data_IF_484830592393
#
_entry.id   IF_484830592393
#
_cell.length_a   1.000
_cell.length_b   1.000
_cell.length_c   1.000
_cell.angle_alpha   90.00
_cell.angle_beta   90.00
_cell.angle_gamma   90.00
#
_symmetry.space_group_name_H-M   'P 1'
#
loop_
_entity.id
_entity.type
_entity.pdbx_description
1 polymer ?
#
# COMPACT_ATOMS: atom_id res chain seq x y z
N UNK A 1 -1.61 -16.98 -29.82
CA UNK A 1 -2.38 -17.65 -29.64
C UNK A 1 -3.30 -16.89 -28.48
N UNK A 2 -4.66 -16.34 -28.73
CA UNK A 2 -6.01 -15.78 -28.22
C UNK A 2 -5.93 -16.51 -26.73
N UNK A 3 -5.79 -15.73 -25.20
CA UNK A 3 -6.44 -16.62 -24.60
C UNK A 3 -7.88 -16.19 -23.99
N UNK A 4 -8.45 -17.56 -24.28
CA UNK A 4 -9.86 -17.73 -24.91
C UNK A 4 -10.85 -17.19 -23.35
N UNK A 5 -10.06 -17.19 -22.61
CA UNK A 5 -10.42 -16.65 -21.11
C UNK A 5 -10.65 -15.57 -20.70
N UNK A 6 -10.48 -14.62 -21.12
CA UNK A 6 -9.81 -13.00 -20.85
C UNK A 6 -11.08 -12.92 -20.39
N UNK A 7 -11.09 -12.06 -19.15
CA UNK A 7 -12.72 -11.63 -18.59
C UNK A 7 -12.35 -10.17 -18.06
N UNK A 8 -11.30 -9.90 -17.64
CA UNK A 8 -11.27 -8.26 -17.27
C UNK A 8 -9.96 -7.78 -17.29
N UNK A 9 -9.99 -6.04 -17.34
CA UNK A 9 -8.80 -5.29 -16.93
C UNK A 9 -9.09 -4.84 -16.13
N UNK A 10 -8.55 -4.82 -14.78
CA UNK A 10 -8.47 -4.47 -13.54
C UNK A 10 -6.82 -3.62 -12.63
N UNK A 11 -7.02 -2.96 -11.70
CA UNK A 11 -6.20 -2.92 -10.98
C UNK A 11 -5.75 -3.53 -9.87
N UNK A 12 -7.26 -4.40 -9.22
CA UNK A 12 -7.69 -4.89 -8.28
C UNK A 12 -8.00 -3.89 -7.40
N UNK A 13 -7.79 -4.02 -5.83
CA UNK A 13 -8.56 -3.53 -5.10
C UNK A 13 -7.43 -2.21 -4.21
N UNK A 14 -6.17 -2.29 -4.60
CA UNK A 14 -4.98 -1.99 -4.52
C UNK A 14 -4.27 -0.74 -5.08
N UNK A 15 -4.73 -0.57 -6.87
CA UNK A 15 -3.88 -0.30 -7.78
C UNK A 15 -4.29 1.13 -7.97
N UNK A 16 -3.82 1.99 -8.02
CA UNK A 16 -3.72 3.09 -8.83
C UNK A 16 -2.70 3.58 -9.91
N UNK A 17 -3.39 4.57 -10.27
CA UNK A 17 -3.00 5.66 -11.66
C UNK A 17 -1.60 6.45 -11.49
N UNK A 18 -0.59 7.01 -12.23
CA UNK A 18 0.02 8.07 -11.75
C UNK A 18 -0.89 9.53 -11.52
N UNK A 19 -0.27 10.10 -10.44
CA UNK A 19 -1.27 11.53 -9.72
C UNK A 19 -1.78 12.20 -10.90
N UNK A 20 -1.11 12.69 -12.04
CA UNK A 20 -1.79 13.10 -13.23
C UNK A 20 -2.39 12.29 -14.26
N UNK A 21 -2.82 11.57 -13.60
CA UNK A 21 -3.90 10.34 -14.53
C UNK A 21 -3.32 9.83 -15.48
N UNK A 22 -2.31 10.58 -15.94
CA UNK A 22 -1.84 9.98 -17.21
C UNK A 22 -1.22 8.52 -17.85
N UNK A 23 -0.57 7.94 -16.82
CA UNK A 23 0.17 6.05 -16.84
C UNK A 23 -0.86 5.68 -15.90
N UNK A 24 -1.24 4.49 -16.16
CA UNK A 24 -2.06 3.45 -15.83
C UNK A 24 -1.31 2.25 -15.85
N UNK A 25 -1.25 1.33 -14.93
CA UNK A 25 -0.46 0.23 -15.50
C UNK A 25 -2.37 -1.32 -14.97
N UNK A 26 -2.85 -2.39 -15.56
CA UNK A 26 -3.32 -3.24 -15.40
C UNK A 26 -3.04 -4.15 -15.81
N UNK A 27 -4.16 -5.00 -14.71
CA UNK A 27 -3.53 -6.81 -15.29
C UNK A 27 -5.25 -7.63 -15.93
N UNK A 28 -4.79 -7.65 -16.93
CA UNK A 28 -5.96 -8.66 -17.53
C UNK A 28 -6.21 -9.80 -17.01
N UNK A 29 -7.05 -9.98 -16.29
CA UNK A 29 -7.41 -11.40 -15.52
C UNK A 29 -8.09 -12.37 -16.49
N UNK A 30 -7.88 -13.53 -16.18
CA UNK A 30 -8.89 -14.60 -16.68
C UNK A 30 -9.86 -15.23 -16.41
N UNK A 31 -11.06 -16.20 -16.45
CA UNK A 31 -12.03 -16.20 -15.73
C UNK A 31 -11.65 -17.87 -15.52
N UNK A 32 -10.61 -18.26 -15.72
CA UNK A 32 -10.25 -19.69 -14.97
C UNK A 32 -9.01 -19.48 -14.48
N UNK A 33 -8.53 -20.45 -13.74
CA UNK A 33 -7.44 -20.64 -12.46
C UNK A 33 -7.60 -19.69 -11.08
N UNK A 34 -8.78 -19.27 -10.60
CA UNK A 34 -9.17 -17.93 -9.42
C UNK A 34 -8.84 -17.00 -9.92
N UNK A 35 -9.45 -16.56 -11.43
CA UNK A 35 -9.37 -14.96 -12.16
C UNK A 35 -7.62 -15.00 -11.72
N UNK A 36 -6.98 -15.48 -12.58
CA UNK A 36 -5.31 -15.40 -12.48
C UNK A 36 -5.26 -14.46 -13.97
N UNK A 37 -4.39 -13.40 -13.44
CA UNK A 37 -3.86 -12.44 -14.31
C UNK A 37 -3.32 -13.52 -15.72
N UNK A 38 -3.35 -12.71 -16.70
CA UNK A 38 -2.49 -13.13 -18.15
C UNK A 38 -1.82 -12.56 -19.09
N UNK A 39 -1.86 -10.61 -18.41
CA UNK A 39 -1.01 -9.67 -18.94
C UNK A 39 -0.65 -8.68 -17.76
N UNK A 40 0.24 -7.84 -17.98
CA UNK A 40 -0.14 -6.76 -17.65
C UNK A 40 0.16 -6.12 -18.54
N UNK A 41 -0.29 -4.60 -18.64
CA UNK A 41 -0.02 -3.57 -19.76
C UNK A 41 0.29 -1.95 -18.75
N UNK A 42 0.86 -1.70 -19.28
CA UNK A 42 0.66 -0.03 -19.65
C UNK A 42 0.33 0.61 -20.15
N UNK A 43 -0.17 1.62 -20.29
CA UNK A 43 -1.13 2.65 -21.20
C UNK A 43 -0.77 3.99 -20.63
N UNK A 44 -0.51 5.06 -21.73
CA UNK A 44 -0.37 6.77 -21.82
C UNK A 44 -1.49 6.97 -22.33
N UNK A 45 -2.42 7.58 -21.39
CA UNK A 45 -4.18 8.09 -21.57
C UNK A 45 -4.24 9.09 -22.53
N UNK A 46 -2.88 9.96 -22.42
CA UNK A 46 -2.96 11.43 -23.27
C UNK A 46 -2.59 11.03 -24.41
N UNK A 47 -1.45 10.13 -24.90
CA UNK A 47 -1.06 9.64 -25.95
C UNK A 47 -2.48 8.92 -26.92
N UNK A 48 -3.39 7.70 -25.77
CA UNK A 48 -3.75 7.07 -26.24
C UNK A 48 -3.00 5.63 -26.96
N UNK A 49 -1.83 5.50 -26.06
CA UNK A 49 -0.92 4.72 -26.68
C UNK A 49 -0.65 3.10 -25.56
N UNK A 50 -0.87 2.17 -25.81
CA UNK A 50 0.30 1.14 -25.11
C UNK A 50 1.63 0.74 -25.20
N UNK A 51 2.34 0.77 -24.04
CA UNK A 51 3.65 1.74 -23.51
C UNK A 51 4.59 -0.09 -23.35
N UNK A 52 3.42 -0.63 -22.94
CA UNK A 52 4.47 -2.36 -22.82
C UNK A 52 3.27 -2.91 -22.55
N UNK A 53 3.50 -4.39 -23.00
CA UNK A 53 2.59 -5.45 -22.43
C UNK A 53 3.54 -6.79 -21.95
N UNK A 54 3.25 -7.19 -21.20
CA UNK A 54 4.15 -8.40 -20.36
C UNK A 54 3.06 -9.60 -20.45
N UNK A 55 3.28 -10.46 -20.97
CA UNK A 55 2.68 -12.29 -21.04
C UNK A 55 3.55 -12.59 -19.67
N UNK A 56 2.10 -12.57 -18.78
CA UNK A 56 2.87 -13.44 -17.49
C UNK A 56 2.75 -14.80 -17.55
N UNK A 57 4.13 -15.35 -17.10
CA UNK A 57 3.94 -16.95 -16.76
C UNK A 57 3.04 -17.83 -15.84
N UNK A 58 2.85 -19.16 -16.05
CA UNK A 58 1.77 -19.22 -14.89
C UNK A 58 2.59 -19.34 -13.37
N UNK A 59 3.72 -19.62 -13.25
CA UNK A 59 4.50 -19.58 -12.21
C UNK A 59 4.74 -18.44 -11.35
N UNK A 60 4.84 -17.46 -12.18
CA UNK A 60 4.56 -16.15 -12.14
C UNK A 60 3.28 -15.12 -11.92
N UNK A 61 2.62 -15.76 -11.57
CA UNK A 61 0.92 -15.02 -11.39
C UNK A 61 0.23 -15.01 -10.66
N UNK A 62 0.80 -14.86 -9.73
CA UNK A 62 0.63 -14.53 -7.80
C UNK A 62 0.47 -13.33 -8.02
N UNK A 63 -0.51 -12.50 -8.80
CA UNK A 63 -0.31 -11.15 -7.99
C UNK A 63 -1.31 -10.62 -8.03
N UNK A 64 -1.14 -9.98 -6.86
CA UNK A 64 -2.68 -9.17 -5.88
C UNK A 64 -3.60 -8.07 -6.40
N UNK A 65 -2.50 -7.17 -6.93
CA UNK A 65 -2.85 -5.55 -7.48
C UNK A 65 -1.30 -4.87 -8.34
N UNK A 66 -2.07 -4.66 -9.30
CA UNK A 66 -1.09 -3.48 -10.30
C UNK A 66 -1.55 -2.36 -10.11
N UNK A 67 -0.39 -1.25 -9.81
CA UNK A 67 -0.69 0.18 -10.12
C UNK A 67 0.71 1.03 -10.51
N UNK A 68 0.57 2.33 -10.57
CA UNK A 68 1.67 2.99 -11.24
C UNK A 68 2.31 4.11 -10.12
N UNK A 69 3.44 4.14 -10.29
CA UNK A 69 4.05 4.95 -9.46
C UNK A 69 3.40 6.76 -9.45
N UNK A 70 3.26 7.35 -8.31
CA UNK A 70 3.16 8.88 -8.26
C UNK A 70 3.34 9.55 -8.93
N UNK A 71 4.28 9.91 -10.16
CA UNK A 71 4.96 10.23 -11.25
C UNK A 71 4.83 9.51 -12.59
N UNK A 72 4.48 8.11 -12.09
CA UNK A 72 4.47 7.21 -13.28
C UNK A 72 5.63 6.92 -14.08
N UNK A 73 6.85 7.10 -13.19
CA UNK A 73 8.16 6.49 -13.24
C UNK A 73 8.11 4.78 -13.55
N UNK A 74 7.21 4.24 -12.81
CA UNK A 74 6.87 2.69 -12.62
C UNK A 74 6.31 2.39 -12.30
N UNK A 75 5.89 0.91 -13.08
CA UNK A 75 4.41 0.11 -12.73
C UNK A 75 4.80 -0.80 -10.71
N UNK A 76 4.14 -0.87 -10.37
CA UNK A 76 4.16 -1.25 -8.79
C UNK A 76 3.44 -2.27 -9.16
N UNK A 77 4.16 -3.56 -8.68
CA UNK A 77 3.46 -5.30 -8.84
C UNK A 77 3.41 -5.82 -7.16
N UNK A 78 2.35 -5.81 -6.83
CA UNK A 78 1.69 -6.42 -5.52
C UNK A 78 1.69 -8.10 -5.72
N UNK A 79 3.06 -8.23 -5.44
CA UNK A 79 2.86 -10.52 -5.55
C UNK A 79 2.59 -10.95 -4.52
N UNK A 80 2.30 -11.98 -4.43
CA UNK A 80 2.52 -12.94 -3.30
C UNK A 80 3.81 -13.37 -3.00
N UNK A 81 4.22 -13.63 -1.96
CA UNK A 81 5.88 -14.19 -1.36
C UNK A 81 6.02 -15.46 -2.00
N UNK A 82 5.52 -16.28 -2.52
CA UNK A 82 5.78 -17.62 -3.34
C UNK A 82 5.15 -17.73 -4.89
N UNK A 83 5.69 -16.26 -5.43
CA UNK A 83 5.07 -15.75 -6.24
C UNK A 83 6.83 -16.11 -7.60
N UNK A 84 6.87 -17.00 -8.67
CA UNK A 84 8.13 -17.60 -9.39
C UNK A 84 8.54 -16.34 -10.01
N UNK A 85 9.33 -16.82 -11.04
CA UNK A 85 10.65 -16.18 -11.72
C UNK A 85 11.29 -14.34 -10.65
N UNK A 86 11.17 -14.81 -9.81
CA UNK A 86 12.24 -13.78 -8.48
C UNK A 86 11.27 -12.66 -8.74
N UNK A 87 10.19 -12.73 -8.61
CA UNK A 87 9.18 -12.03 -8.47
C UNK A 87 7.96 -11.78 -7.30
N UNK A 88 8.13 -12.33 -6.18
CA UNK A 88 7.76 -12.41 -4.93
C UNK A 88 7.44 -11.11 -4.12
N UNK A 89 6.42 -11.00 -3.53
CA UNK A 89 6.24 -9.54 -2.71
C UNK A 89 6.05 -8.49 -3.60
N UNK A 90 6.72 -7.40 -3.30
CA UNK A 90 6.92 -5.90 -3.64
C UNK A 90 7.51 -5.99 -4.75
N UNK A 91 7.66 -6.17 -6.17
CA UNK A 91 8.13 -5.39 -7.77
C UNK A 91 7.94 -4.20 -8.12
N UNK A 92 9.11 -3.12 -8.45
CA UNK A 92 9.20 -2.50 -9.75
C UNK A 92 9.24 -2.81 -10.88
N UNK A 93 8.65 -2.29 -11.74
CA UNK A 93 9.31 -2.37 -13.63
C UNK A 93 8.62 -1.29 -14.02
N UNK A 94 9.81 -1.14 -15.15
CA UNK A 94 10.03 -0.08 -15.97
C UNK A 94 8.19 -0.31 -16.70
N UNK A 95 7.62 0.72 -17.29
CA UNK A 95 6.41 0.98 -18.17
C UNK A 95 6.73 -0.38 -19.38
N UNK A 96 7.65 -0.79 -19.99
CA UNK A 96 7.77 -1.69 -21.03
C UNK A 96 7.66 -2.87 -20.14
N UNK A 97 7.95 -3.12 -19.22
CA UNK A 97 8.59 -4.93 -18.52
C UNK A 97 9.87 -4.86 -19.48
N UNK A 98 10.71 -4.31 -19.23
CA UNK A 98 12.05 -5.20 -19.67
C UNK A 98 12.48 -5.20 -18.77
N UNK A 99 12.70 -4.48 -17.74
CA UNK A 99 13.20 -4.41 -15.96
C UNK A 99 12.37 -4.87 -14.92
N UNK A 100 12.76 -5.67 -14.43
CA UNK A 100 11.81 -6.04 -13.20
C UNK A 100 12.94 -5.87 -11.85
N UNK A 101 12.65 -5.43 -10.73
CA UNK A 101 13.06 -5.06 -9.58
C UNK A 101 12.29 -5.56 -8.16
N UNK A 102 12.91 -6.53 -7.45
CA UNK A 102 12.18 -6.80 -6.33
C UNK A 102 12.52 -5.58 -5.00
N UNK A 103 11.65 -4.87 -4.52
CA UNK A 103 12.04 -3.94 -3.52
C UNK A 103 11.82 -5.07 -1.87
N UNK A 104 10.84 -5.31 -2.16
CA UNK A 104 10.30 -6.37 -0.73
C UNK A 104 9.72 -7.30 -0.93
N UNK A 105 10.38 -8.91 0.16
CA UNK A 105 10.01 -10.64 -0.51
C UNK A 105 8.00 -10.79 0.03
N UNK A 106 8.17 -9.88 1.32
CA UNK A 106 6.95 -10.39 2.50
C UNK A 106 5.70 -9.44 2.51
N UNK A 107 6.04 -8.21 1.30
CA UNK A 107 4.75 -6.87 1.85
C UNK A 107 3.81 -7.32 2.22
N UNK A 108 3.20 -6.76 3.15
CA UNK A 108 1.63 -6.84 3.49
C UNK A 108 0.66 -5.42 2.50
N UNK A 109 -0.21 -4.84 3.43
CA UNK A 109 -0.82 -3.92 2.93
C UNK A 109 0.13 -2.83 2.79
N UNK A 110 0.19 -2.08 1.62
CA UNK A 110 0.92 -1.17 1.19
C UNK A 110 0.57 0.35 0.39
N UNK A 111 1.05 1.39 0.31
CA UNK A 111 0.97 2.41 -0.63
C UNK A 111 1.13 3.15 -1.11
N UNK A 112 1.33 3.71 -2.17
CA UNK A 112 2.55 4.60 -2.86
C UNK A 112 2.76 6.03 -2.88
N UNK A 113 3.45 6.92 -2.49
CA UNK A 113 3.49 8.21 -2.01
C UNK A 113 4.97 8.88 -2.66
N UNK A 114 4.73 10.38 -2.36
CA UNK A 114 5.79 11.20 -2.36
C UNK A 114 6.38 11.30 -1.16
N UNK A 115 7.84 11.39 -0.88
CA UNK A 115 8.55 11.94 0.22
C UNK A 115 8.51 13.19 0.22
N UNK A 116 8.58 13.73 1.58
CA UNK A 116 8.66 15.31 1.79
C UNK A 116 10.15 16.01 0.71
N UNK A 117 10.69 15.25 -0.18
CA UNK A 117 11.55 15.81 -1.22
C UNK A 117 10.73 16.16 -2.51
N UNK A 118 9.45 15.16 -2.58
CA UNK A 118 9.29 14.84 -3.77
C UNK A 118 9.99 13.73 -4.74
N UNK A 119 10.36 12.68 -3.74
CA UNK A 119 10.54 11.43 -4.33
C UNK A 119 10.14 10.38 -4.03
N UNK A 120 9.80 9.82 -5.81
CA UNK A 120 8.52 8.56 -5.28
C UNK A 120 9.16 7.33 -4.20
N UNK A 121 8.07 6.88 -3.25
CA UNK A 121 8.53 6.15 -2.18
C UNK A 121 7.01 4.96 -1.89
N UNK A 122 7.43 3.77 -1.55
CA UNK A 122 6.25 3.17 -0.95
C UNK A 122 6.16 3.06 0.47
N UNK A 123 5.18 2.72 1.27
CA UNK A 123 5.15 2.86 2.21
C UNK A 123 4.42 1.12 2.41
N UNK A 124 5.00 0.34 3.37
CA UNK A 124 4.38 -0.84 3.54
C UNK A 124 4.52 -1.29 4.83
N UNK A 125 3.47 -2.39 5.18
CA UNK A 125 3.96 -3.37 6.10
C UNK A 125 4.71 -4.46 5.79
N UNK A 126 5.61 -4.35 6.52
CA UNK A 126 6.75 -5.56 6.59
C UNK A 126 6.93 -6.45 7.50
N UNK A 127 6.08 -7.43 6.98
CA UNK A 127 6.34 -8.76 7.98
C UNK A 127 7.62 -9.08 8.40
N UNK A 128 8.82 -8.97 7.86
CA UNK A 128 10.39 -9.23 8.13
C UNK A 128 10.67 -8.02 9.29
N UNK A 129 10.28 -6.71 9.14
CA UNK A 129 10.87 -6.05 10.43
C UNK A 129 10.00 -5.59 11.22
N UNK A 130 8.86 -6.41 11.28
CA UNK A 130 7.91 -6.03 12.37
C UNK A 130 7.15 -4.31 12.11
N UNK A 131 7.09 -4.07 11.32
CA UNK A 131 7.35 -2.12 11.42
C UNK A 131 6.87 -1.91 9.86
N UNK A 132 5.75 -0.62 9.93
CA UNK A 132 5.49 0.35 8.59
C UNK A 132 6.94 0.90 8.45
N UNK A 133 7.25 0.51 7.29
CA UNK A 133 8.26 1.05 6.70
C UNK A 133 8.23 1.51 5.07
N UNK A 134 9.17 2.85 4.78
CA UNK A 134 9.46 3.48 3.77
C UNK A 134 10.53 3.23 3.17
N UNK A 135 9.85 2.91 1.66
CA UNK A 135 11.46 2.36 0.75
C UNK A 135 11.42 3.16 -0.24
N UNK A 136 12.29 3.72 -1.03
CA UNK A 136 12.24 4.46 -2.57
C UNK A 136 12.26 3.43 -3.29
N UNK A 137 11.15 3.80 -4.28
CA UNK A 137 10.98 3.44 -5.79
C UNK A 137 12.13 3.24 -6.69
N UNK A 138 12.62 2.61 -6.56
CA UNK A 138 14.43 2.86 -7.23
C UNK A 138 14.81 1.35 -7.42
N UNK A 139 15.75 1.26 -8.66
CA UNK A 139 16.06 -0.41 -9.12
C UNK A 139 17.38 0.14 -8.47
N UNK A 140 17.85 0.73 -7.74
CA UNK A 140 18.65 0.94 -6.67
C UNK A 140 18.71 0.42 -5.28
N UNK A 141 16.75 0.56 -5.06
CA UNK A 141 16.11 0.18 -3.92
C UNK A 141 16.99 -1.73 -3.72
N UNK A 142 18.01 -2.02 -2.42
CA UNK A 142 18.15 -3.25 -2.26
C UNK A 142 17.00 -3.85 -1.47
N UNK A 143 16.85 -4.94 -1.95
CA UNK A 143 15.55 -5.34 -1.65
C UNK A 143 15.57 -5.97 0.19
N UNK A 144 14.21 -5.72 0.98
CA UNK A 144 13.98 -6.27 1.97
C UNK A 144 13.71 -7.68 2.01
N UNK A 145 14.52 -8.65 2.50
CA UNK A 145 14.82 -10.52 2.78
C UNK A 145 15.30 -10.73 4.28
N UNK A 146 15.47 -11.60 4.27
CA UNK A 146 15.51 -12.66 5.65
C UNK A 146 17.21 -12.74 6.42
N UNK A 147 17.83 -11.19 5.35
CA UNK A 147 19.14 -11.17 6.44
C UNK A 147 18.87 -10.80 8.00
N UNK A 148 20.19 -10.98 8.47
CA UNK A 148 20.20 -10.11 9.92
C UNK A 148 20.48 -8.56 9.77
N UNK A 149 20.66 -7.99 8.89
CA UNK A 149 20.58 -6.55 8.27
C UNK A 149 19.95 -6.24 7.28
N UNK A 150 19.20 -5.05 7.39
CA UNK A 150 18.51 -4.15 5.95
C UNK A 150 19.40 -2.78 6.20
N UNK A 151 20.39 -2.66 6.48
CA UNK A 151 21.35 -1.62 5.87
C UNK A 151 21.54 -1.87 4.59
N UNK A 152 21.66 -0.24 3.64
CA UNK A 152 21.95 -0.50 2.64
C UNK A 152 20.45 -0.73 1.77
N UNK A 153 19.34 -1.19 2.31
CA UNK A 153 18.12 -1.12 1.27
C UNK A 153 17.77 0.43 1.75
N UNK A 154 18.05 1.45 1.86
CA UNK A 154 17.31 2.61 2.06
C UNK A 154 16.01 2.70 2.71
N UNK A 155 15.73 2.08 3.41
CA UNK A 155 14.11 1.98 4.01
C UNK A 155 14.53 2.81 5.54
N UNK A 156 13.49 3.50 5.93
CA UNK A 156 13.45 4.17 6.74
C UNK A 156 11.92 3.54 7.81
N UNK A 157 12.28 3.19 8.73
CA UNK A 157 11.44 2.67 9.40
C UNK A 157 10.34 3.71 10.17
N UNK A 158 9.10 3.81 9.99
CA UNK A 158 8.10 4.98 10.20
C UNK A 158 7.69 4.51 11.84
N UNK A 159 6.37 3.07 11.94
CA UNK A 159 5.48 2.58 13.04
C UNK A 159 6.11 0.93 12.94
N UNK A 160 6.95 1.00 14.59
CA UNK A 160 6.78 -0.41 15.16
C UNK A 160 5.34 -1.10 15.13
N UNK A 161 5.17 -2.23 14.68
CA UNK A 161 4.01 -2.86 14.69
C UNK A 161 4.01 -3.84 16.00
N UNK A 162 5.10 -3.81 16.42
CA UNK A 162 4.90 -5.26 17.76
C UNK A 162 3.67 -6.53 17.60
N UNK A 163 3.87 -7.63 15.95
CA UNK A 163 2.89 -8.24 15.66
C UNK A 163 4.01 -9.68 16.43
N UNK A 164 4.98 -9.33 16.67
CA UNK A 164 6.25 -9.89 17.25
C UNK A 164 5.30 -10.63 18.52
N UNK A 165 5.42 -11.84 18.84
CA UNK A 165 4.87 -12.59 20.00
C UNK A 165 5.86 -12.43 21.20
N UNK A 166 7.21 -12.35 21.33
CA UNK A 166 7.82 -11.38 21.89
C UNK A 166 7.46 -10.04 22.97
N UNK A 167 6.45 -9.08 22.12
CA UNK A 167 6.52 -8.12 23.05
C UNK A 167 5.66 -8.12 24.08
N UNK A 168 5.70 -7.45 24.76
CA UNK A 168 5.06 -7.32 26.28
C UNK A 168 2.95 -6.77 25.54
N UNK A 169 3.44 -6.12 24.85
CA UNK A 169 2.29 -4.99 24.44
C UNK A 169 2.09 -5.41 22.81
N UNK A 170 1.65 -6.88 22.83
CA UNK A 170 1.63 -7.03 21.22
C UNK A 170 0.15 -6.12 20.61
N UNK A 171 0.40 -6.20 19.10
CA UNK A 171 -0.74 -5.08 18.43
C UNK A 171 -1.75 -6.39 18.15
N UNK A 172 -3.30 -6.28 17.92
CA UNK A 172 -4.38 -7.22 17.54
C UNK A 172 -5.30 -6.49 16.94
N UNK A 173 -4.53 -5.50 15.84
CA UNK A 173 -5.11 -4.91 14.75
C UNK A 173 -4.51 -5.36 13.89
N UNK A 174 -5.10 -5.05 12.53
CA UNK A 174 -5.21 -5.15 11.13
C UNK A 174 -4.54 -3.59 11.24
N UNK A 175 -3.75 -3.32 9.72
CA UNK A 175 -3.62 -2.02 9.54
C UNK A 175 -3.80 -1.67 7.82
N UNK A 176 -4.06 -0.43 7.30
CA UNK A 176 -4.22 0.14 6.41
C UNK A 176 -3.64 1.75 6.03
N UNK A 177 -2.84 1.77 4.74
CA UNK A 177 -2.32 2.73 4.55
C UNK A 177 -2.92 3.76 3.44
N UNK A 178 -2.65 5.27 3.53
CA UNK A 178 -3.17 6.14 2.50
C UNK A 178 -2.11 7.25 2.13
N UNK A 179 -1.27 7.32 1.49
CA UNK A 179 -0.29 8.40 1.02
C UNK A 179 -0.45 9.25 -0.34
N UNK A 180 -1.48 9.29 0.05
CA UNK A 180 -2.02 10.18 -1.16
C UNK A 180 -1.67 11.92 -1.26
N UNK A 181 -0.81 11.94 -0.42
CA UNK A 181 -0.48 13.63 0.16
C UNK A 181 1.01 13.67 -0.09
N UNK A 182 1.58 14.55 -0.91
CA UNK A 182 2.88 14.61 -0.75
C UNK A 182 3.65 14.95 0.45
N UNK A 183 4.49 14.16 1.05
CA UNK A 183 5.36 14.33 2.09
C UNK A 183 4.06 13.45 3.28
N UNK A 184 3.55 12.71 3.17
CA UNK A 184 2.66 12.41 4.33
C UNK A 184 1.75 11.09 4.32
N UNK A 185 1.42 9.89 5.13
CA UNK A 185 0.52 8.78 5.05
C UNK A 185 -0.03 9.05 6.23
N UNK A 186 -1.11 8.31 6.23
CA UNK A 186 -2.06 8.17 7.21
C UNK A 186 -2.05 6.78 6.79
N UNK A 187 -2.08 6.42 8.08
CA UNK A 187 -2.06 5.17 8.65
C UNK A 187 -3.02 4.81 9.57
N UNK A 188 -4.22 3.99 9.37
CA UNK A 188 -4.94 3.71 10.17
C UNK A 188 -4.89 2.41 10.12
N UNK A 189 -5.75 1.79 11.69
CA UNK A 189 -6.04 0.79 12.70
C UNK A 189 -7.15 -0.10 12.77
N UNK A 190 -7.60 -1.17 12.76
CA UNK A 190 -8.61 -1.86 12.57
C UNK A 190 -8.56 -2.66 13.65
N UNK A 191 -9.69 -3.20 14.91
CA UNK A 191 -9.69 -5.00 14.97
C UNK A 191 -10.84 -5.47 15.17
N UNK A 192 -10.57 -6.61 14.54
CA UNK A 192 -11.45 -7.95 14.68
C UNK A 192 -12.50 -8.15 16.14
N UNK A 193 -13.86 -9.00 15.76
CA UNK A 193 -14.52 -9.38 16.73
C UNK A 193 -13.67 -9.67 18.46
N UNK A 194 -14.22 -8.99 18.96
CA UNK A 194 -13.33 -10.21 20.08
C UNK A 194 -12.06 -9.96 20.72
N UNK A 195 -10.88 -9.38 19.91
CA UNK A 195 -10.02 -8.74 20.25
C UNK A 195 -9.71 -7.81 21.03
N UNK A 196 -8.82 -7.35 22.02
CA UNK A 196 -8.67 -6.67 23.15
C UNK A 196 -7.95 -5.85 22.71
N UNK A 197 -8.47 -4.70 23.21
CA UNK A 197 -6.68 -3.07 23.12
C UNK A 197 -5.87 -3.54 24.14
N UNK A 198 -4.55 -3.49 23.70
CA UNK A 198 -3.47 -3.64 24.67
C UNK A 198 -2.18 -2.97 23.64
N UNK A 199 -2.56 -2.73 22.73
CA UNK A 199 -0.91 -1.52 22.32
C UNK A 199 -1.59 -0.03 21.93
N UNK A 200 -0.59 0.77 22.32
CA UNK A 200 -1.53 2.28 21.54
C UNK A 200 -1.89 2.29 20.22
N UNK A 201 -1.35 1.57 19.40
CA UNK A 201 -1.53 1.67 18.07
C UNK A 201 -3.08 1.16 17.82
N UNK A 202 -2.98 0.12 18.74
CA UNK A 202 -4.87 -0.37 18.49
C UNK A 202 -5.71 0.71 18.04
N UNK A 203 -6.91 0.43 17.28
CA UNK A 203 -7.55 1.62 16.84
C UNK A 203 -7.19 3.16 16.70
N UNK A 204 -6.46 3.00 15.95
CA UNK A 204 -6.39 4.25 15.84
C UNK A 204 -5.90 4.92 14.44
N UNK A 205 -5.80 6.54 14.24
CA UNK A 205 -5.72 7.11 12.53
C UNK A 205 -3.96 7.80 13.49
N UNK A 206 -3.17 7.25 12.81
CA UNK A 206 -1.97 8.56 12.63
C UNK A 206 -1.62 9.00 11.47
N UNK A 207 -1.12 10.01 11.34
CA UNK A 207 -0.40 10.78 10.33
C UNK A 207 0.87 10.66 10.18
N UNK A 208 1.57 10.18 9.50
CA UNK A 208 3.13 10.16 9.03
C UNK A 208 3.83 11.18 8.06
N UNK A 209 4.65 11.51 8.78
CA UNK A 209 5.58 12.61 7.74
C UNK A 209 6.86 11.46 7.08
N UNK A 210 6.62 11.94 5.65
CA UNK A 210 7.56 10.69 4.95
C UNK A 210 8.78 11.69 4.62
N UNK A 211 9.59 11.35 5.79
CA UNK A 211 10.97 12.03 5.37
C UNK A 211 11.76 11.03 5.84
N UNK A 212 12.65 11.13 4.82
CA UNK A 212 14.21 10.23 4.93
C UNK A 212 15.11 9.99 6.07
N UNK A 213 14.98 11.88 6.51
CA UNK A 213 16.05 11.78 8.06
C UNK A 213 15.47 11.65 9.12
N UNK A 214 14.33 12.70 9.39
CA UNK A 214 13.70 13.31 10.25
C UNK A 214 12.00 12.99 10.09
N UNK A 215 12.00 11.34 10.27
CA UNK A 215 9.99 10.79 10.01
C UNK A 215 9.92 11.37 11.38
N UNK A 216 8.27 11.33 11.19
CA UNK A 216 7.65 11.54 12.60
C UNK A 216 6.11 11.32 12.61
N UNK A 217 5.97 10.95 13.60
CA UNK A 217 4.16 10.47 13.74
C UNK A 217 3.40 11.06 14.77
N UNK A 218 2.07 11.34 14.35
CA UNK A 218 1.18 12.14 14.98
C UNK A 218 -0.19 11.36 15.14
N UNK A 219 -0.37 11.35 16.43
CA UNK A 219 -1.74 10.91 16.49
C UNK A 219 -2.97 11.80 16.09
N UNK A 220 -3.88 11.28 15.23
CA UNK A 220 -5.01 11.99 14.65
C UNK A 220 -5.88 11.82 15.85
N UNK A 221 -6.59 10.25 15.85
CA UNK A 221 -7.68 9.94 16.45
C UNK A 221 -7.94 8.67 17.07
N UNK A 222 -8.70 8.54 17.82
CA UNK A 222 -9.24 7.13 18.51
C UNK A 222 -9.94 7.00 17.47
N UNK A 223 -10.64 5.33 17.01
CA UNK A 223 -11.89 4.56 16.03
C UNK A 223 -12.61 3.69 17.15
N UNK A 224 -13.98 3.61 16.99
CA UNK A 224 -14.58 2.87 17.70
C UNK A 224 -15.18 1.42 16.65
N UNK A 225 -14.73 1.61 15.29
CA UNK A 225 -15.42 0.69 14.54
C UNK A 225 -14.83 -0.57 14.91
N UNK A 226 -15.24 -1.95 14.45
CA UNK A 226 -14.51 -3.40 14.53
C UNK A 226 -15.39 -4.13 13.29
N UNK A 227 -13.68 -4.72 12.58
CA UNK A 227 -14.11 -5.26 11.43
C UNK A 227 -14.47 -6.87 11.52
N UNK A 228 -15.81 -6.97 11.22
CA UNK A 228 -16.63 -8.22 11.14
C UNK A 228 -16.38 -8.84 9.36
N UNK A 229 -16.21 -7.72 8.13
CA UNK A 229 -15.54 -7.77 6.88
C UNK A 229 -14.67 -6.86 6.90
N UNK A 230 -14.16 -7.38 5.23
CA UNK A 230 -13.21 -5.70 4.84
C UNK A 230 -13.77 -4.46 5.01
N UNK A 231 -14.86 -4.08 3.92
CA UNK A 231 -15.76 -3.13 3.94
C UNK A 231 -15.70 -2.53 5.36
N UNK A 232 -15.72 -3.46 6.81
CA UNK A 232 -15.77 -2.53 7.96
C UNK A 232 -14.05 -2.41 8.63
N UNK A 233 -13.29 -2.98 8.24
CA UNK A 233 -11.99 -2.03 8.39
C UNK A 233 -11.92 -0.23 8.41
N UNK A 234 -11.39 0.25 9.30
CA UNK A 234 -10.85 1.07 9.10
C UNK A 234 -10.22 2.03 8.41
N UNK A 235 -10.40 2.03 6.82
CA UNK A 235 -9.13 2.11 5.53
C UNK A 235 -9.44 3.80 5.47
N UNK A 236 -8.33 4.16 6.32
CA UNK A 236 -8.41 6.20 6.44
C UNK A 236 -7.81 6.52 5.67
N UNK A 237 -8.25 7.30 4.59
CA UNK A 237 -7.76 7.85 3.42
C UNK A 237 -7.57 9.15 3.42
N UNK A 238 -6.55 9.62 3.05
CA UNK A 238 -6.18 11.11 3.03
C UNK A 238 -6.34 11.80 1.68
N UNK A 239 -6.73 13.02 1.18
CA UNK A 239 -6.91 13.35 0.16
C UNK A 239 -5.43 14.47 -0.19
N UNK A 240 -5.85 14.10 -1.86
CA UNK A 240 -4.21 14.96 -2.33
C UNK A 240 -3.66 15.77 -1.89
N UNK A 241 -4.26 16.85 -1.45
CA UNK A 241 -4.00 18.36 -0.52
C UNK A 241 -3.73 17.94 0.80
N UNK A 242 -3.77 16.85 1.11
CA UNK A 242 -3.75 16.65 2.47
C UNK A 242 -4.50 17.27 3.48
N UNK A 243 -5.66 18.00 3.02
CA UNK A 243 -6.46 19.18 4.01
C UNK A 243 -7.62 18.02 4.72
N UNK A 244 -8.01 16.79 4.30
CA UNK A 244 -9.02 16.19 4.84
C UNK A 244 -8.29 14.34 5.26
N UNK A 245 -9.06 13.62 5.79
CA UNK A 245 -9.09 12.78 6.03
C UNK A 245 -10.45 11.79 6.25
N UNK A 246 -10.60 10.92 5.52
CA UNK A 246 -12.19 10.00 5.62
C UNK A 246 -11.56 8.49 6.06
N UNK A 247 -12.90 8.03 6.76
CA UNK A 247 -12.31 6.68 7.18
C UNK A 247 -14.34 5.99 7.34
N UNK A 248 -14.50 4.40 7.27
CA UNK A 248 -15.04 3.89 7.32
C UNK A 248 -15.50 3.79 8.96
N UNK A 249 -16.57 3.42 9.61
CA UNK A 249 -16.77 3.35 10.69
C UNK A 249 -18.07 2.71 11.20
N UNK A 250 -17.85 1.25 12.08
CA UNK A 250 -19.37 1.04 11.93
C UNK A 250 -19.64 1.37 14.05
N UNK A 251 -18.95 2.19 14.68
CA UNK A 251 -19.17 1.91 15.69
C UNK A 251 -19.74 0.93 16.47
N UNK A 252 -19.09 -0.27 16.26
CA UNK A 252 -19.30 -1.46 16.78
C UNK A 252 -20.45 -2.17 17.03
N UNK A 253 -21.65 -1.23 15.83
CA UNK A 253 -22.69 -2.06 15.40
C UNK A 253 -22.66 -2.55 14.26
N UNK A 254 -23.92 -3.90 13.83
CA UNK A 254 -23.79 -4.35 12.90
C UNK A 254 -22.58 -5.05 12.39
N UNK A 255 -21.59 -5.80 12.97
CA UNK A 255 -20.62 -6.35 12.92
C UNK A 255 -20.78 -7.20 11.67
N UNK A 256 -20.01 -7.31 10.98
CA UNK A 256 -19.98 -8.49 9.11
C UNK A 256 -21.12 -8.15 8.56
N UNK A 257 -21.84 -6.74 8.69
CA UNK A 257 -22.90 -6.75 7.88
C UNK A 257 -22.68 -5.75 7.04
N UNK A 258 -21.67 -4.54 6.69
CA UNK A 258 -20.63 -3.85 6.14
C UNK A 258 -21.63 -2.40 6.11
N UNK A 259 -22.58 -2.54 7.19
CA UNK A 259 -23.48 -1.22 7.77
C UNK A 259 -22.14 0.07 8.48
N UNK A 260 -21.65 0.62 7.37
CA UNK A 260 -20.36 1.74 7.69
C UNK A 260 -21.46 3.26 7.67
N UNK A 261 -20.77 4.14 8.36
CA UNK A 261 -20.61 5.60 8.34
C UNK A 261 -19.28 5.94 7.77
N UNK A 262 -19.38 7.13 6.69
CA UNK A 262 -18.46 7.67 6.58
C UNK A 262 -17.89 8.99 7.74
N UNK A 263 -17.41 8.97 8.01
CA UNK A 263 -16.34 10.05 8.83
C UNK A 263 -15.62 10.69 8.17
N UNK A 264 -15.37 12.01 8.62
CA UNK A 264 -14.13 12.67 7.98
C UNK A 264 -13.80 13.75 8.83
N UNK A 265 -12.06 14.18 9.14
CA UNK A 265 -11.76 14.87 9.77
C UNK A 265 -10.85 15.92 8.49
N UNK A 266 -11.26 17.43 8.92
CA UNK A 266 -10.28 18.16 8.52
C UNK A 266 -8.76 18.48 8.73
N UNK A 267 -8.28 18.24 8.54
CA UNK A 267 -6.69 18.53 8.60
C UNK A 267 -6.39 20.32 8.94
N UNK A 268 -6.08 20.74 9.39
CA UNK A 268 -5.74 22.42 9.50
C UNK A 268 -5.04 22.55 8.32
N UNK A 269 -4.84 23.16 7.23
CA UNK A 269 -3.67 23.85 6.40
C UNK A 269 -2.24 24.47 7.27
N UNK A 270 -2.64 25.07 8.32
CA UNK A 270 -1.33 25.10 9.55
C UNK A 270 -0.78 24.90 9.92
N UNK A 271 -1.73 23.28 10.38
CA UNK A 271 -1.33 22.11 11.51
C UNK A 271 -0.04 21.68 10.49
N UNK A 272 -0.26 20.83 9.57
CA UNK A 272 0.83 20.16 8.53
C UNK A 272 2.09 21.38 8.71
N UNK A 273 1.83 22.66 8.44
CA UNK A 273 2.97 23.27 8.20
C UNK A 273 3.36 24.24 9.75
N UNK A 274 2.66 23.95 10.88
CA UNK A 274 3.12 24.09 12.01
C UNK A 274 4.13 23.05 12.55
N UNK A 275 3.61 21.71 12.51
CA UNK A 275 4.40 20.78 12.34
C UNK A 275 5.54 20.71 12.01
N UNK A 276 6.18 20.70 11.30
CA UNK A 276 7.34 20.91 10.25
C UNK A 276 8.58 21.75 11.02
N UNK A 277 8.08 23.09 12.27
CA UNK A 277 8.74 23.66 12.97
C UNK A 277 9.20 23.28 14.26
#
# INVERSE_FOLDING_TARGET
TANPDLYRITMKDEGESSTDKRYWAFMLQGSADDYRPRYLLTWDRQQDLLLGTWTIPQDESRIDWVGMSPLGNWVVIGADWDNGGGKAGMVIADRQFSQFHQIDHDAGHSDVGLDSEGNEVIVLQSNRTDSVDMLPLSPNTEPIDTGESYEGTGRVQLIRLFYDSSSPMGLNSGIHLSCNAPGWCVVSTFTEPGMSEQNWLDRTITLVRLDQSHPRVFYLAKVHGTAGAYWEETQASITHDGSRVVWSTNWNQNVGQERVWLMELEVPAGQIASIEN
#
